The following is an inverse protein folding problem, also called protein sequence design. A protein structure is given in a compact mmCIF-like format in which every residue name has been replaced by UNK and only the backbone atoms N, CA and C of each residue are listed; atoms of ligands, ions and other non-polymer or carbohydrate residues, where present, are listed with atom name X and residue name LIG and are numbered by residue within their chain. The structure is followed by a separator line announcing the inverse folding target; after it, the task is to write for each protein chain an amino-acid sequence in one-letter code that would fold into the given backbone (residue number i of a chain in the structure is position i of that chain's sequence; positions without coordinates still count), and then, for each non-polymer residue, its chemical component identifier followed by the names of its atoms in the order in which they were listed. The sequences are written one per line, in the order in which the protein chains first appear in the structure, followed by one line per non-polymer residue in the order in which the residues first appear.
data_IF_640641721135
#
_entry.id   IF_640641721135
#
_cell.length_a   1.000
_cell.length_b   1.000
_cell.length_c   1.000
_cell.angle_alpha   90.00
_cell.angle_beta   90.00
_cell.angle_gamma   90.00
#
_symmetry.space_group_name_H-M   'P 1'
#
loop_
_entity.id
_entity.type
_entity.pdbx_description
1 polymer ?
#
# COMPACT_ATOMS: atom_id res chain seq x y z
N UNK A 1 25.20 55.07 -8.83
CA UNK A 1 25.23 54.51 -7.55
C UNK A 1 23.26 53.74 -7.97
N UNK A 2 22.70 54.48 -9.10
CA UNK A 2 20.86 53.83 -9.14
C UNK A 2 21.42 52.30 -10.20
N UNK A 3 21.92 52.01 -10.79
CA UNK A 3 22.07 50.95 -11.85
C UNK A 3 21.62 49.20 -10.58
N UNK A 4 22.75 49.64 -9.84
CA UNK A 4 23.15 48.41 -8.94
C UNK A 4 22.08 48.22 -7.98
N UNK A 5 21.57 49.38 -7.12
CA UNK A 5 20.23 49.13 -6.80
C UNK A 5 19.07 48.63 -7.39
N UNK A 6 18.53 49.25 -8.78
CA UNK A 6 17.83 48.51 -9.74
C UNK A 6 17.86 47.04 -10.02
N UNK A 7 19.09 46.75 -10.40
CA UNK A 7 19.51 45.20 -10.83
C UNK A 7 19.13 44.27 -8.82
N UNK A 8 19.83 44.48 -8.02
CA UNK A 8 19.39 44.15 -7.14
C UNK A 8 18.03 43.83 -6.55
N UNK A 9 17.21 44.90 -6.95
CA UNK A 9 15.69 44.69 -6.32
C UNK A 9 15.30 44.06 -7.64
N UNK A 10 15.36 43.94 -8.84
CA UNK A 10 15.22 42.94 -9.96
C UNK A 10 15.69 41.38 -9.60
N UNK A 11 16.50 40.68 -9.01
CA UNK A 11 17.12 39.93 -8.86
C UNK A 11 16.29 39.67 -7.48
N UNK A 12 15.63 40.11 -6.48
CA UNK A 12 15.24 40.01 -5.68
C UNK A 12 13.99 39.71 -6.02
N UNK A 13 13.15 40.30 -6.66
CA UNK A 13 11.81 39.82 -7.17
C UNK A 13 11.60 38.89 -7.65
N UNK A 14 12.72 38.60 -8.58
CA UNK A 14 12.39 37.17 -9.53
C UNK A 14 13.05 36.15 -8.18
N UNK A 15 13.85 36.03 -7.56
CA UNK A 15 14.11 35.25 -6.40
C UNK A 15 12.41 34.77 -5.36
N UNK A 16 12.05 35.74 -5.11
CA UNK A 16 10.58 36.25 -4.53
C UNK A 16 9.43 35.10 -5.39
N UNK A 17 9.59 35.43 -6.67
CA UNK A 17 8.72 35.05 -7.96
C UNK A 17 9.43 33.56 -7.97
N UNK A 18 10.66 32.90 -8.56
CA UNK A 18 11.02 31.82 -7.67
C UNK A 18 10.57 31.64 -6.54
N UNK A 19 10.78 31.37 -6.04
CA UNK A 19 10.26 30.89 -4.65
C UNK A 19 8.59 30.35 -4.34
N UNK A 20 7.61 31.48 -4.63
CA UNK A 20 6.29 31.36 -5.02
C UNK A 20 5.77 30.74 -5.97
N UNK A 21 6.72 30.02 -7.06
CA UNK A 21 6.35 29.17 -8.21
C UNK A 21 6.63 27.98 -7.89
N UNK A 22 7.92 27.67 -6.93
CA UNK A 22 8.07 26.43 -6.37
C UNK A 22 7.09 25.63 -5.31
N UNK A 23 6.06 26.67 -4.48
CA UNK A 23 4.98 26.55 -3.92
C UNK A 23 3.87 26.09 -5.16
N UNK A 24 3.44 26.40 -6.31
CA UNK A 24 2.40 26.37 -7.14
C UNK A 24 2.36 25.10 -7.43
N UNK A 25 3.15 24.12 -8.00
CA UNK A 25 2.81 22.94 -8.87
C UNK A 25 3.29 21.58 -8.88
N UNK A 26 4.25 21.27 -8.45
CA UNK A 26 4.78 19.73 -8.25
C UNK A 26 5.75 19.53 -7.63
N UNK A 27 6.95 20.33 -7.58
CA UNK A 27 8.20 20.47 -7.00
C UNK A 27 8.13 19.83 -5.10
N UNK A 28 7.80 20.74 -4.77
CA UNK A 28 7.71 20.14 -3.27
C UNK A 28 6.92 18.61 -3.34
N UNK A 29 5.83 17.89 -3.91
CA UNK A 29 5.11 16.94 -3.87
C UNK A 29 6.04 15.82 -4.30
N UNK A 30 7.00 16.16 -5.04
CA UNK A 30 7.24 15.14 -5.58
C UNK A 30 8.74 14.72 -4.34
N UNK A 31 9.37 16.17 -3.98
CA UNK A 31 10.49 15.75 -2.83
C UNK A 31 9.70 14.87 -1.68
N UNK A 32 8.45 14.68 -1.43
CA UNK A 32 7.76 14.50 0.29
C UNK A 32 7.53 12.98 -0.49
N UNK A 33 7.00 12.86 -1.45
CA UNK A 33 6.74 11.43 -2.04
C UNK A 33 8.01 10.89 -2.21
N UNK A 34 8.78 11.42 -3.20
CA UNK A 34 10.49 10.74 -2.90
C UNK A 34 10.60 10.30 -1.71
N UNK A 35 10.40 11.13 -0.26
CA UNK A 35 11.32 11.15 1.07
C UNK A 35 10.72 9.73 1.62
N UNK A 36 9.21 10.01 1.29
CA UNK A 36 8.64 9.12 1.97
C UNK A 36 8.77 7.36 1.52
N UNK A 37 8.89 7.55 -0.07
CA UNK A 37 9.45 5.86 -0.82
C UNK A 37 10.96 5.49 -0.13
N UNK A 38 11.87 6.52 -0.41
CA UNK A 38 13.15 5.96 0.36
C UNK A 38 13.02 5.56 1.73
N UNK A 39 12.18 6.59 2.80
CA UNK A 39 11.82 5.66 4.39
C UNK A 39 11.38 4.36 4.15
N UNK A 40 10.40 4.05 3.33
CA UNK A 40 9.86 2.78 3.32
C UNK A 40 11.06 1.43 2.19
N UNK A 41 12.32 1.94 2.62
CA UNK A 41 12.95 0.70 1.68
C UNK A 41 13.39 -0.21 2.66
N UNK A 42 13.42 -1.55 2.38
CA UNK A 42 13.58 -3.06 2.90
C UNK A 42 15.28 -3.14 2.71
N UNK A 43 16.14 -2.99 3.38
CA UNK A 43 17.60 -2.94 3.04
C UNK A 43 17.88 -4.54 3.51
N UNK A 44 17.33 -4.91 3.96
CA UNK A 44 17.34 -6.58 4.27
C UNK A 44 17.05 -7.05 5.23
N UNK A 45 16.50 -8.51 5.02
CA UNK A 45 15.45 -8.73 6.57
C UNK A 45 16.63 -10.07 7.25
N UNK A 46 16.28 -9.66 8.46
CA UNK A 46 17.00 -11.08 9.19
C UNK A 46 16.78 -12.60 8.71
N UNK A 47 18.29 -13.27 8.16
CA UNK A 47 18.45 -14.52 7.61
C UNK A 47 17.75 -14.60 6.00
N UNK A 48 17.61 -13.62 5.43
CA UNK A 48 17.51 -13.27 4.00
C UNK A 48 18.80 -13.59 3.43
N UNK A 49 18.43 -14.36 2.20
CA UNK A 49 20.23 -13.84 1.41
C UNK A 49 20.42 -12.81 0.81
N UNK A 50 21.19 -12.56 0.08
CA UNK A 50 21.82 -11.45 -0.56
C UNK A 50 20.22 -11.52 -2.18
N UNK A 51 19.73 -9.93 -1.87
CA UNK A 51 18.99 -10.09 -2.99
C UNK A 51 19.23 -9.13 -4.25
N UNK A 52 18.76 -9.29 -5.41
CA UNK A 52 19.06 -8.18 -6.57
C UNK A 52 18.33 -7.07 -6.90
N UNK A 53 17.07 -7.20 -5.85
CA UNK A 53 15.81 -6.45 -6.18
C UNK A 53 15.94 -5.17 -4.86
N UNK A 54 14.61 -4.15 -5.28
CA UNK A 54 14.68 -3.22 -4.16
C UNK A 54 13.07 -3.69 -3.86
N UNK A 55 12.86 -3.46 -2.59
CA UNK A 55 11.80 -3.78 -1.23
C UNK A 55 11.30 -2.84 -0.57
N UNK A 56 10.22 -2.57 -0.78
CA UNK A 56 9.67 -1.59 0.19
C UNK A 56 8.38 -1.76 0.73
N UNK A 57 8.20 -1.20 1.84
CA UNK A 57 7.02 -1.59 2.75
C UNK A 57 6.83 -0.95 4.02
N UNK A 58 5.51 -0.70 3.87
CA UNK A 58 5.18 0.95 5.11
C UNK A 58 3.46 0.86 4.88
N UNK A 59 3.02 1.53 5.04
CA UNK A 59 1.53 1.83 5.85
C UNK A 59 1.23 2.98 4.41
N UNK A 60 -0.06 2.88 3.64
CA UNK A 60 -0.86 3.49 2.95
C UNK A 60 -2.34 4.31 3.78
N UNK A 61 -2.40 5.39 4.21
CA UNK A 61 -3.24 5.28 4.96
C UNK A 61 -4.84 6.06 3.98
N UNK A 62 -6.08 5.04 4.41
CA UNK A 62 -6.98 4.91 3.20
C UNK A 62 -8.06 5.40 3.66
N UNK A 63 -8.20 5.76 5.11
CA UNK A 63 -8.90 6.77 5.55
C UNK A 63 -8.40 7.21 6.99
N UNK A 64 -8.30 8.69 6.64
CA UNK A 64 -7.89 9.58 7.85
C UNK A 64 -8.35 9.97 9.22
N UNK A 65 -9.54 10.15 9.17
CA UNK A 65 -11.27 10.59 9.99
C UNK A 65 -10.84 9.36 10.94
N UNK A 66 -10.79 7.73 10.45
CA UNK A 66 -10.71 6.86 10.89
C UNK A 66 -9.41 6.29 11.57
N UNK A 67 -8.07 6.60 11.23
CA UNK A 67 -7.23 6.46 11.03
C UNK A 67 -6.86 4.82 10.65
N UNK A 68 -7.45 4.85 9.38
CA UNK A 68 -7.00 3.34 8.99
C UNK A 68 -6.00 3.34 7.80
N UNK A 69 -5.55 2.63 7.97
CA UNK A 69 -4.25 2.48 7.18
C UNK A 69 -4.33 0.68 6.59
N UNK A 70 -3.44 0.80 5.32
CA UNK A 70 -3.33 -0.76 4.53
C UNK A 70 -1.86 -0.95 4.89
N UNK A 71 -1.31 -2.10 5.29
CA UNK A 71 0.05 -2.39 5.20
C UNK A 71 0.49 -3.10 3.59
N UNK A 72 1.57 -2.43 3.02
CA UNK A 72 2.01 -3.10 1.87
C UNK A 72 3.11 -3.48 1.40
N UNK A 73 3.81 -4.33 0.75
CA UNK A 73 5.26 -5.19 0.82
C UNK A 73 5.31 -5.03 -1.03
N UNK A 74 6.21 -3.75 -1.23
CA UNK A 74 6.22 -4.18 -2.90
C UNK A 74 7.67 -4.42 -3.22
N UNK A 75 8.11 -5.12 -4.43
CA UNK A 75 8.92 -5.43 -4.63
C UNK A 75 9.09 -5.14 -6.70
N UNK A 76 10.66 -4.54 -6.67
CA UNK A 76 10.36 -4.33 -8.00
C UNK A 76 11.14 -5.88 -8.76
N UNK A 77 10.72 -5.63 -9.85
CA UNK A 77 11.05 -6.69 -11.25
C UNK A 77 12.53 -6.43 -10.94
N UNK A 78 13.21 -8.21 -10.95
CA UNK A 78 14.53 -8.16 -11.27
C UNK A 78 15.29 -7.65 -12.31
N UNK A 79 14.31 -7.63 -13.41
CA UNK A 79 14.61 -6.91 -15.01
C UNK A 79 14.24 -5.99 -15.32
N UNK A 80 14.83 -5.09 -15.40
CA UNK A 80 14.27 -3.43 -16.37
C UNK A 80 13.17 -3.16 -15.77
N UNK A 81 12.66 -3.21 -14.29
CA UNK A 81 11.76 -2.41 -13.33
C UNK A 81 10.75 -1.73 -13.82
N UNK A 82 11.74 -0.35 -14.50
CA UNK A 82 10.97 0.85 -15.29
C UNK A 82 10.47 -0.16 -16.17
N UNK A 83 9.96 -0.96 -16.71
CA UNK A 83 9.74 -1.64 -17.98
C UNK A 83 8.63 -2.29 -17.58
N UNK A 84 8.39 -3.40 -16.71
CA UNK A 84 7.39 -4.00 -16.31
C UNK A 84 5.96 -3.86 -15.61
N UNK A 85 5.17 -4.88 -16.17
CA UNK A 85 3.94 -3.72 -15.48
C UNK A 85 3.99 -4.37 -14.30
N UNK A 86 2.72 -3.62 -13.63
CA UNK A 86 2.45 -3.64 -12.08
C UNK A 86 1.67 -4.67 -11.46
N UNK A 87 1.92 -5.27 -10.71
CA UNK A 87 1.03 -6.35 -10.36
C UNK A 87 0.52 -6.20 -9.03
N UNK A 88 -0.50 -5.84 -8.71
CA UNK A 88 -1.72 -5.83 -7.68
C UNK A 88 -2.02 -7.73 -6.65
N UNK A 89 -1.23 -7.78 -6.06
CA UNK A 89 -1.91 -8.97 -5.35
C UNK A 89 -2.42 -8.97 -4.30
N UNK A 90 -4.06 -9.52 -3.91
CA UNK A 90 -4.62 -8.89 -3.31
C UNK A 90 -5.37 -10.33 -2.33
N UNK A 91 -5.30 -11.41 -0.98
CA UNK A 91 -5.25 -12.30 -0.86
C UNK A 91 -6.73 -12.18 0.00
N UNK A 92 -8.49 -13.12 -0.42
CA UNK A 92 -9.25 -12.54 0.33
C UNK A 92 -8.88 -13.72 2.19
N UNK A 93 -9.90 -13.15 2.71
CA UNK A 93 -10.35 -13.51 3.75
C UNK A 93 -12.19 -13.72 3.75
N UNK A 94 -12.05 -15.11 4.59
CA UNK A 94 -13.31 -15.43 4.49
C UNK A 94 -13.93 -15.41 5.91
N UNK A 95 -14.82 -14.40 6.36
CA UNK A 95 -15.27 -14.35 7.90
C UNK A 95 -16.06 -15.02 8.23
N UNK A 96 -16.09 -15.50 9.73
CA UNK A 96 -17.73 -15.95 10.01
C UNK A 96 -18.75 -15.80 9.66
N UNK A 97 -18.65 -14.10 9.49
CA UNK A 97 -20.26 -13.81 9.37
C UNK A 97 -20.72 -13.75 7.74
N UNK A 98 -19.73 -14.11 7.02
CA UNK A 98 -19.41 -14.52 5.51
C UNK A 98 -20.38 -15.97 5.67
N UNK A 99 -19.65 -17.00 6.58
CA UNK A 99 -20.53 -18.12 7.05
C UNK A 99 -21.71 -18.25 7.59
N UNK A 100 -21.68 -17.46 8.32
CA UNK A 100 -23.44 -17.38 8.97
C UNK A 100 -24.49 -16.94 7.59
N UNK A 101 -23.95 -15.63 6.69
CA UNK A 101 -24.92 -15.43 5.95
C UNK A 101 -25.19 -16.82 4.37
N UNK A 102 -24.24 -17.24 4.16
CA UNK A 102 -24.17 -18.53 3.44
C UNK A 102 -24.99 -19.76 3.97
N UNK A 103 -24.45 -20.26 5.36
CA UNK A 103 -25.53 -21.01 5.97
C UNK A 103 -27.35 -20.36 5.79
N UNK A 104 -27.59 -19.06 6.53
CA UNK A 104 -28.60 -18.39 6.25
C UNK A 104 -29.21 -18.31 4.89
N UNK A 105 -28.76 -18.06 3.73
CA UNK A 105 -29.09 -18.77 2.38
C UNK A 105 -29.65 -19.78 2.09
N UNK A 106 -28.33 -20.31 2.26
CA UNK A 106 -28.79 -22.10 2.42
C UNK A 106 -30.30 -22.34 2.81
N UNK A 107 -30.60 -22.29 4.41
CA UNK A 107 -31.46 -22.37 4.60
C UNK A 107 -33.07 -21.85 4.09
N UNK A 108 -32.71 -20.55 3.56
CA UNK A 108 -33.87 -20.41 2.71
C UNK A 108 -33.85 -20.49 1.19
N UNK A 109 -32.77 -20.94 0.71
CA UNK A 109 -33.68 -21.86 -0.19
C UNK A 109 -33.80 -22.96 -0.14
N UNK A 110 -33.14 -24.00 0.34
CA UNK A 110 -33.74 -25.58 0.76
C UNK A 110 -34.31 -25.75 2.32
N UNK A 111 -34.69 -25.15 2.73
CA UNK A 111 -35.71 -24.98 4.13
C UNK A 111 -35.44 -26.07 4.71
N UNK A 112 -33.72 -26.88 4.77
CA UNK A 112 -33.79 -27.87 5.95
C UNK A 112 -32.35 -27.49 6.51
N UNK A 113 -31.83 -27.70 7.55
CA UNK A 113 -31.52 -27.68 8.60
C UNK A 113 -29.86 -28.86 8.19
N UNK A 114 -28.75 -28.09 8.29
CA UNK A 114 -27.65 -28.47 7.92
C UNK A 114 -27.01 -29.54 9.15
N UNK A 115 -27.84 -30.38 10.06
CA UNK A 115 -27.51 -31.00 11.12
C UNK A 115 -28.21 -32.46 11.04
N UNK A 116 -28.39 -32.50 10.02
CA UNK A 116 -29.36 -34.24 10.01
C UNK A 116 -28.51 -35.12 8.96
N UNK A 117 -27.27 -34.55 9.18
CA UNK A 117 -25.96 -35.61 8.34
C UNK A 117 -25.81 -36.75 9.39
N UNK A 118 -26.09 -37.62 9.16
CA UNK A 118 -25.33 -38.73 10.43
C UNK A 118 -23.79 -39.04 10.61
N UNK A 119 -23.34 -38.74 11.65
CA UNK A 119 -22.04 -38.76 12.29
C UNK A 119 -21.77 -40.32 12.12
N UNK A 120 -21.92 -41.11 11.23
CA UNK A 120 -21.31 -42.78 11.34
C UNK A 120 -20.19 -42.47 10.30
N UNK A 121 -19.17 -42.56 10.89
CA UNK A 121 -17.94 -43.49 10.30
C UNK A 121 -16.56 -43.00 10.63
N UNK A 122 -16.40 -42.32 11.67
CA UNK A 122 -14.93 -42.94 11.94
C UNK A 122 -14.96 -43.26 13.32
N UNK A 123 -14.55 -44.47 13.22
CA UNK A 123 -14.34 -45.55 14.89
C UNK A 123 -12.48 -45.46 14.42
N UNK A 124 -12.12 -44.70 15.60
CA UNK A 124 -10.60 -44.70 15.79
C UNK A 124 -10.10 -46.06 15.79
N UNK A 125 -9.33 -46.18 14.94
CA UNK A 125 -8.65 -47.54 15.12
C UNK A 125 -7.71 -47.32 16.00
N UNK A 126 -7.69 -47.83 17.33
CA UNK A 126 -6.44 -47.56 18.72
C UNK A 126 -5.26 -48.53 18.10
N UNK A 127 -3.87 -47.56 18.16
CA UNK A 127 -2.31 -48.73 18.14
C UNK A 127 -2.39 -48.84 19.63
#
# INVERSE_FOLDING_TARGET
MGLCSVILNFVVHVLLLISFTKEALGVTISRKVLAEQEADIVHGLPGQPEVKFKQYAGYITVNETHGRALFYWFFEATHKPEQQPLLLWLNGVFSCEDEEKIIKQSYKENGTKMDDQPKDGFKNVDT
#
